data_IF_461625536254
#
_entry.id   IF_461625536254
#
_cell.length_a   1.000
_cell.length_b   1.000
_cell.length_c   1.000
_cell.angle_alpha   90.00
_cell.angle_beta   90.00
_cell.angle_gamma   90.00
#
_symmetry.space_group_name_H-M   'P 1'
#
loop_
_entity.id
_entity.type
_entity.pdbx_description
1 polymer ?
#
# COMPACT_ATOMS: atom_id res chain seq x y z
N UNK A 1 -49.75 -13.84 -31.67
CA UNK A 1 -49.46 -14.29 -30.63
C UNK A 1 -48.71 -13.03 -29.79
N UNK A 2 -49.82 -12.90 -28.71
CA UNK A 2 -50.02 -11.85 -27.64
C UNK A 2 -48.75 -11.59 -26.27
N UNK A 3 -47.45 -12.16 -27.08
CA UNK A 3 -46.49 -12.25 -25.52
C UNK A 3 -46.04 -11.08 -26.19
N UNK A 4 -45.72 -10.57 -26.80
CA UNK A 4 -44.50 -9.47 -27.45
C UNK A 4 -44.72 -7.87 -27.21
N UNK A 5 -45.20 -7.26 -26.07
CA UNK A 5 -45.34 -6.20 -25.79
C UNK A 5 -44.69 -5.97 -24.07
N UNK A 6 -45.51 -6.94 -23.42
CA UNK A 6 -45.54 -6.93 -21.67
C UNK A 6 -44.11 -7.76 -21.44
N UNK A 7 -43.57 -8.61 -22.37
CA UNK A 7 -42.36 -9.25 -22.46
C UNK A 7 -41.29 -8.56 -22.53
N UNK A 8 -41.12 -7.54 -23.68
CA UNK A 8 -40.18 -6.37 -24.28
C UNK A 8 -40.33 -5.47 -23.01
N UNK A 9 -41.19 -4.95 -22.42
CA UNK A 9 -41.02 -4.14 -21.13
C UNK A 9 -40.50 -4.45 -20.19
N UNK A 10 -40.85 -6.17 -20.04
CA UNK A 10 -40.21 -6.25 -18.76
C UNK A 10 -38.55 -6.77 -19.24
N UNK A 11 -38.24 -7.17 -19.99
CA UNK A 11 -36.79 -7.24 -20.97
C UNK A 11 -36.02 -5.97 -20.98
N UNK A 12 -36.69 -4.84 -21.10
CA UNK A 12 -35.86 -3.51 -21.14
C UNK A 12 -35.73 -3.11 -19.56
N UNK A 13 -36.61 -3.40 -18.39
CA UNK A 13 -36.80 -3.19 -17.34
C UNK A 13 -35.29 -3.63 -16.52
N UNK A 14 -35.11 -4.83 -17.12
CA UNK A 14 -34.35 -5.29 -16.05
C UNK A 14 -32.89 -5.47 -16.88
N UNK A 15 -32.82 -4.96 -18.02
CA UNK A 15 -31.52 -4.38 -18.60
C UNK A 15 -31.16 -3.08 -18.12
N UNK A 16 -32.18 -2.20 -18.01
CA UNK A 16 -32.13 -0.87 -17.44
C UNK A 16 -31.37 -0.67 -15.77
N UNK A 17 -31.63 -1.99 -15.01
CA UNK A 17 -31.52 -1.98 -13.91
C UNK A 17 -30.30 -2.52 -13.72
N UNK A 18 -30.02 -3.38 -14.67
CA UNK A 18 -28.49 -3.92 -14.93
C UNK A 18 -27.49 -2.90 -14.78
N UNK A 19 -27.53 -2.20 -16.10
CA UNK A 19 -26.78 -1.12 -16.58
C UNK A 19 -26.75 -0.10 -15.44
N UNK A 20 -27.85 0.17 -14.54
CA UNK A 20 -27.85 1.39 -13.39
C UNK A 20 -26.91 0.49 -12.35
N UNK A 21 -27.06 -0.68 -12.24
CA UNK A 21 -26.26 -1.77 -11.54
C UNK A 21 -24.62 -1.36 -11.68
N UNK A 22 -24.20 -1.69 -12.92
CA UNK A 22 -22.80 -1.66 -13.61
C UNK A 22 -22.30 0.03 -13.52
N UNK A 23 -23.33 0.88 -13.35
CA UNK A 23 -22.59 2.52 -13.34
C UNK A 23 -22.96 2.56 -11.86
N UNK A 24 -23.49 2.73 -11.29
CA UNK A 24 -22.99 2.26 -9.93
C UNK A 24 -22.05 1.95 -9.28
N UNK A 25 -21.83 0.47 -9.29
CA UNK A 25 -20.78 -0.17 -9.39
C UNK A 25 -18.78 0.75 -9.83
N UNK A 26 -19.14 0.81 -11.07
CA UNK A 26 -18.16 1.74 -11.61
C UNK A 26 -17.96 2.81 -11.12
N UNK A 27 -19.22 3.54 -10.49
CA UNK A 27 -18.98 5.14 -9.89
C UNK A 27 -18.26 4.88 -8.69
N UNK A 28 -18.74 3.88 -7.62
CA UNK A 28 -18.19 3.47 -6.40
C UNK A 28 -16.45 3.11 -6.62
N UNK A 29 -16.02 2.40 -7.60
CA UNK A 29 -14.78 2.19 -7.85
C UNK A 29 -13.85 3.06 -8.96
N UNK A 30 -14.43 4.35 -9.33
CA UNK A 30 -14.02 5.23 -10.25
C UNK A 30 -12.27 5.51 -9.86
N UNK A 31 -12.16 6.04 -8.83
CA UNK A 31 -11.09 6.13 -7.72
C UNK A 31 -10.41 5.29 -6.96
N UNK A 32 -9.04 5.14 -6.26
CA UNK A 32 -8.66 4.95 -5.60
C UNK A 32 -8.75 5.32 -4.07
N UNK A 33 -9.11 6.63 -3.68
CA UNK A 33 -9.54 7.04 -2.64
C UNK A 33 -11.15 6.56 -2.25
N UNK A 34 -12.12 6.03 -3.53
CA UNK A 34 -13.39 5.38 -2.91
C UNK A 34 -13.06 4.08 -2.64
N UNK A 35 -11.99 3.37 -2.49
CA UNK A 35 -11.70 1.74 -2.78
C UNK A 35 -11.20 1.45 -1.39
N UNK A 36 -10.15 2.67 -1.61
CA UNK A 36 -9.51 2.26 0.25
C UNK A 36 -10.12 2.16 1.20
N UNK A 37 -9.81 1.48 2.13
CA UNK A 37 -10.67 1.19 3.41
C UNK A 37 -9.07 2.14 4.32
N UNK A 38 -9.70 2.62 4.90
CA UNK A 38 -8.60 3.71 6.01
C UNK A 38 -8.03 4.96 5.76
N UNK A 39 -7.11 4.88 6.46
CA UNK A 39 -6.50 7.07 6.14
C UNK A 39 -5.49 6.21 5.11
N UNK A 40 -5.38 7.05 4.10
CA UNK A 40 -4.27 6.65 3.19
C UNK A 40 -3.49 8.19 3.15
N UNK A 41 -2.21 7.02 3.66
CA UNK A 41 -0.84 7.97 4.20
C UNK A 41 -0.38 8.30 2.76
N UNK A 42 0.09 7.13 1.90
CA UNK A 42 0.84 7.94 0.43
C UNK A 42 0.05 7.16 -0.92
N UNK A 43 -0.18 7.53 -1.99
CA UNK A 43 -0.19 6.75 -3.00
C UNK A 43 0.69 6.74 -4.04
N UNK A 44 1.67 6.06 -4.19
CA UNK A 44 2.55 5.19 -4.85
C UNK A 44 2.36 4.89 -5.94
N UNK A 45 2.66 5.10 -7.10
CA UNK A 45 2.09 4.88 -8.73
C UNK A 45 3.19 3.67 -9.06
N UNK A 46 2.74 3.00 -9.28
CA UNK A 46 3.36 1.46 -10.13
C UNK A 46 3.48 1.29 -11.67
N UNK A 47 2.76 2.12 -12.14
CA UNK A 47 2.21 1.95 -13.52
C UNK A 47 0.72 2.82 -13.96
N UNK A 48 0.49 2.84 -14.91
CA UNK A 48 -0.82 3.98 -15.44
C UNK A 48 -2.00 2.84 -14.94
N UNK A 49 -1.77 1.75 -14.71
CA UNK A 49 -3.15 0.79 -14.27
C UNK A 49 -2.87 0.13 -12.85
N UNK A 50 -2.27 0.30 -12.21
CA UNK A 50 -1.25 0.04 -11.05
C UNK A 50 -0.72 0.82 -9.93
N UNK A 51 -1.22 0.53 -8.51
CA UNK A 51 -0.71 1.37 -7.13
C UNK A 51 -0.29 0.78 -6.10
N UNK A 52 0.32 1.37 -5.64
CA UNK A 52 0.59 0.65 -4.14
C UNK A 52 -0.04 1.78 -2.82
N UNK A 53 -0.97 1.62 -2.21
CA UNK A 53 -1.10 2.32 -1.09
C UNK A 53 -0.98 2.43 0.24
N UNK A 54 -0.36 3.01 0.79
CA UNK A 54 -0.42 2.85 2.50
C UNK A 54 -1.08 3.57 3.03
N UNK A 55 -1.75 2.59 4.00
CA UNK A 55 -2.27 2.81 4.73
C UNK A 55 -2.47 3.04 6.36
N UNK A 56 -2.92 4.11 7.05
CA UNK A 56 -3.44 3.74 8.26
C UNK A 56 -4.23 3.60 8.95
N UNK A 57 -4.62 2.01 9.20
CA UNK A 57 -5.85 1.77 10.37
C UNK A 57 -5.21 1.97 11.66
N UNK A 58 -5.88 2.60 12.53
CA UNK A 58 -5.69 3.27 13.70
C UNK A 58 -4.33 2.26 14.85
N UNK A 59 -4.16 1.05 14.70
CA UNK A 59 -3.71 0.45 15.06
C UNK A 59 -2.14 -0.30 14.36
N UNK A 60 -2.39 -0.13 12.90
CA UNK A 60 -1.36 -0.71 12.49
C UNK A 60 -0.97 0.04 10.77
N UNK A 61 -0.16 -0.04 9.95
CA UNK A 61 0.60 0.54 8.72
C UNK A 61 0.22 -0.42 7.82
N UNK A 62 -0.44 -0.71 7.11
CA UNK A 62 -0.59 -1.93 5.72
C UNK A 62 0.13 -0.98 4.22
N UNK A 63 0.10 -2.05 3.43
CA UNK A 63 0.28 -1.45 2.20
C UNK A 63 -0.91 -2.06 1.34
N UNK A 64 -1.36 -1.88 0.44
CA UNK A 64 -1.95 -2.40 -0.40
C UNK A 64 -2.13 -1.92 -1.97
N UNK A 65 -1.63 -3.03 -2.60
CA UNK A 65 -2.41 -2.88 -4.26
C UNK A 65 -3.19 -3.03 -5.03
N UNK A 66 -3.16 -2.07 -5.80
CA UNK A 66 -4.36 -1.85 -6.52
C UNK A 66 -4.18 -1.69 -7.68
N UNK A 67 -5.17 -2.35 -8.50
CA UNK A 67 -5.20 -2.65 -10.05
C UNK A 67 -6.68 -2.55 -11.07
N UNK A 68 -6.28 -1.59 -11.65
CA UNK A 68 -7.62 -0.57 -12.21
C UNK A 68 -7.98 -1.77 -13.78
N UNK A 69 -9.13 -2.17 -13.45
CA UNK A 69 -10.21 -2.87 -14.33
C UNK A 69 -11.31 -2.52 -14.94
N UNK A 70 -12.15 -2.90 -15.53
CA UNK A 70 -12.99 -2.73 -16.74
C UNK A 70 -14.08 -2.15 -15.58
N UNK A 71 -14.57 -2.27 -14.06
CA UNK A 71 -15.21 -2.22 -13.03
C UNK A 71 -14.57 -1.11 -12.63
N UNK A 72 -13.46 -0.63 -12.37
CA UNK A 72 -12.55 0.69 -11.85
C UNK A 72 -11.55 -0.21 -10.90
N UNK A 73 -11.33 0.38 -9.93
CA UNK A 73 -9.94 0.42 -8.90
C UNK A 73 -10.64 -1.31 -8.28
N UNK A 74 -9.31 -2.21 -7.93
CA UNK A 74 -9.41 -3.18 -6.82
C UNK A 74 -8.60 -3.91 -6.37
N UNK A 75 -8.86 -4.12 -5.25
CA UNK A 75 -7.80 -4.67 -4.33
C UNK A 75 -7.05 -5.72 -5.41
N UNK A 76 -5.83 -5.97 -5.61
CA UNK A 76 -5.06 -6.99 -5.84
C UNK A 76 -3.80 -7.56 -4.79
N UNK A 77 -3.23 -7.16 -3.80
CA UNK A 77 -2.94 -7.33 -3.25
C UNK A 77 -2.80 -7.06 -1.69
N UNK A 78 -2.38 -7.08 -0.44
CA UNK A 78 -2.61 -6.87 0.81
C UNK A 78 -1.05 -7.92 1.40
N UNK A 79 -0.25 -6.53 1.90
CA UNK A 79 0.96 -7.10 2.82
C UNK A 79 0.41 -7.32 4.25
N UNK A 80 1.53 -7.85 4.75
CA UNK A 80 1.34 -7.95 6.58
C UNK A 80 1.12 -6.71 7.14
N UNK A 81 0.23 -6.32 7.98
CA UNK A 81 0.83 -5.22 8.76
C UNK A 81 1.74 -5.02 9.75
N UNK A 82 1.94 -4.19 9.93
CA UNK A 82 2.99 -3.34 10.83
C UNK A 82 1.99 -3.03 11.91
N UNK A 83 2.56 -3.42 13.12
CA UNK A 83 1.73 -3.30 14.55
C UNK A 83 2.73 -1.43 14.92
N UNK A 84 1.76 -0.77 15.17
CA UNK A 84 1.97 0.55 15.98
C UNK A 84 3.31 0.58 17.05
N UNK A 85 3.78 1.20 16.89
CA UNK A 85 4.61 0.93 18.45
C UNK A 85 3.51 1.42 19.53
N UNK A 86 4.23 0.67 20.87
CA UNK A 86 3.98 1.51 22.04
C UNK A 86 4.24 3.31 22.41
N UNK A 87 3.55 4.08 22.73
CA UNK A 87 3.89 4.99 22.81
C UNK A 87 5.03 5.11 23.67
N UNK A 88 5.82 5.10 24.40
CA UNK A 88 7.12 4.10 25.00
C UNK A 88 8.20 3.82 24.42
N UNK A 89 7.97 3.44 22.90
CA UNK A 89 9.31 2.63 22.33
C UNK A 89 9.67 3.97 21.53
N UNK A 90 10.96 4.38 21.62
CA UNK A 90 11.75 5.09 21.09
C UNK A 90 12.81 4.85 20.10
N UNK A 91 13.22 3.08 20.34
CA UNK A 91 14.14 2.34 19.88
C UNK A 91 13.45 1.78 18.43
N UNK A 92 13.87 1.90 17.21
CA UNK A 92 13.21 1.53 15.95
C UNK A 92 13.18 -0.35 16.12
N UNK A 93 12.49 -1.17 15.46
CA UNK A 93 12.30 -2.55 15.80
C UNK A 93 12.10 -3.11 14.24
N UNK A 94 12.63 -4.08 14.38
CA UNK A 94 12.76 -4.90 12.73
C UNK A 94 11.19 -5.43 12.43
N UNK A 95 10.30 -5.57 13.53
CA UNK A 95 8.91 -5.83 13.22
C UNK A 95 7.82 -4.67 12.97
N UNK A 96 8.86 -3.41 13.12
CA UNK A 96 8.22 -1.80 11.99
C UNK A 96 8.38 -1.73 10.69
N UNK A 97 8.68 -3.26 10.14
CA UNK A 97 8.99 -3.23 8.73
C UNK A 97 8.09 -4.00 8.37
N UNK A 98 7.49 -3.90 6.84
CA UNK A 98 6.87 -4.84 6.21
C UNK A 98 7.36 -4.46 4.69
N UNK A 99 6.87 -5.23 3.58
CA UNK A 99 7.03 -4.98 1.94
C UNK A 99 5.73 -5.36 1.35
N UNK A 100 5.37 -4.93 -0.03
CA UNK A 100 4.28 -5.46 -0.84
C UNK A 100 4.88 -5.22 -2.02
N UNK A 101 5.02 -6.35 -2.92
CA UNK A 101 5.03 -6.08 -4.49
C UNK A 101 3.86 -6.27 -5.13
N UNK A 102 4.23 -5.32 -6.25
CA UNK A 102 3.53 -5.20 -6.97
C UNK A 102 3.69 -4.74 -8.65
N UNK A 103 3.79 -5.78 -9.42
CA UNK A 103 4.15 -5.99 -10.37
C UNK A 103 5.80 -6.34 -10.33
N UNK A 104 6.51 -5.41 -11.38
CA UNK A 104 8.05 -4.90 -11.15
C UNK A 104 8.28 -4.59 -10.02
N UNK A 105 7.53 -4.18 -9.40
CA UNK A 105 8.48 -3.30 -7.86
C UNK A 105 8.00 -3.26 -6.83
N UNK A 106 8.62 -3.30 -6.05
CA UNK A 106 8.98 -3.53 -4.22
C UNK A 106 8.94 -2.15 -3.80
N UNK A 107 7.92 -2.27 -2.42
CA UNK A 107 7.80 -1.03 -1.61
C UNK A 107 8.24 -1.71 -0.12
N UNK A 108 9.26 -1.05 0.51
CA UNK A 108 9.69 -1.17 1.74
C UNK A 108 9.29 0.01 2.46
N UNK A 109 8.14 -0.69 3.36
CA UNK A 109 7.41 0.51 4.33
C UNK A 109 7.81 0.11 5.68
N UNK A 110 7.78 0.94 6.53
CA UNK A 110 7.79 0.75 8.10
C UNK A 110 7.30 1.80 8.76
N UNK A 111 7.04 1.95 10.27
CA UNK A 111 6.48 2.78 11.28
C UNK A 111 8.31 3.11 11.41
N UNK A 112 8.17 4.44 11.71
CA UNK A 112 9.39 5.56 12.51
C UNK A 112 8.69 6.18 13.51
N UNK A 113 9.41 5.72 14.98
CA UNK A 113 9.78 6.11 16.11
C UNK A 113 9.73 7.92 16.01
N UNK A 114 9.42 8.73 16.94
CA UNK A 114 9.64 10.34 16.41
C UNK A 114 11.30 10.58 16.42
N UNK A 115 12.19 9.34 17.13
CA UNK A 115 13.16 9.63 17.62
C UNK A 115 14.06 9.31 16.60
N UNK A 116 13.73 8.70 15.42
CA UNK A 116 13.89 8.26 13.77
C UNK A 116 13.81 9.61 12.65
N UNK A 117 15.27 10.06 12.06
CA UNK A 117 15.35 11.06 11.80
C UNK A 117 15.45 10.74 10.35
N UNK A 118 16.21 9.70 9.98
CA UNK A 118 16.59 9.18 8.69
C UNK A 118 16.25 7.10 9.09
N UNK A 119 15.81 6.67 7.25
CA UNK A 119 15.91 5.01 7.35
C UNK A 119 17.04 5.39 6.15
N UNK A 120 18.04 4.14 6.35
CA UNK A 120 19.11 3.67 5.27
C UNK A 120 18.76 2.10 4.75
N UNK A 121 18.51 1.93 3.46
CA UNK A 121 18.86 0.51 3.02
C UNK A 121 19.62 0.61 1.62
N UNK A 122 20.92 -0.28 2.17
CA UNK A 122 21.61 -0.29 0.92
C UNK A 122 22.68 -1.73 0.95
N UNK A 123 22.87 -1.69 -0.49
CA UNK A 123 23.64 -3.52 -1.23
C UNK A 123 24.54 -2.95 -1.57
N UNK A 124 25.18 -4.16 -2.58
CA UNK A 124 26.20 -3.39 -3.63
C UNK A 124 25.80 -2.63 -4.85
N UNK A 125 24.76 -2.67 -4.94
CA UNK A 125 24.06 -1.63 -6.34
C UNK A 125 23.90 -0.49 -5.81
N UNK A 126 23.32 -0.54 -4.95
CA UNK A 126 22.44 1.18 -4.03
C UNK A 126 22.60 1.58 -2.80
N UNK A 127 22.42 2.36 -2.40
CA UNK A 127 22.44 3.51 -1.19
C UNK A 127 21.86 4.34 -1.17
N UNK A 128 20.19 4.04 -0.90
CA UNK A 128 19.32 4.36 -0.60
C UNK A 128 18.83 5.58 0.54
N UNK A 129 18.99 6.63 1.10
CA UNK A 129 19.07 7.46 2.22
C UNK A 129 17.50 8.03 2.46
N UNK A 130 16.53 7.48 2.87
CA UNK A 130 14.88 8.36 3.19
C UNK A 130 15.01 8.90 4.54
N UNK A 131 14.68 10.33 4.01
CA UNK A 131 14.87 11.45 4.94
C UNK A 131 13.04 11.24 6.02
N UNK A 132 12.96 11.16 7.14
CA UNK A 132 11.85 11.03 7.56
C UNK A 132 11.20 11.87 7.86
N UNK A 133 9.56 12.20 7.32
CA UNK A 133 8.86 13.30 7.68
C UNK A 133 7.62 13.42 9.08
N UNK A 134 7.42 12.03 8.80
CA UNK A 134 6.59 11.98 9.76
C UNK A 134 6.42 10.49 10.27
N UNK A 135 5.40 9.83 11.26
CA UNK A 135 5.80 8.65 11.82
C UNK A 135 5.65 7.44 10.98
N UNK A 136 6.12 7.20 9.89
CA UNK A 136 6.01 6.37 8.30
C UNK A 136 7.25 6.55 7.57
N UNK A 137 7.45 5.51 6.69
CA UNK A 137 8.70 5.80 5.79
C UNK A 137 8.04 4.36 4.78
N UNK A 138 8.77 4.94 3.39
CA UNK A 138 8.46 4.20 2.44
C UNK A 138 10.01 4.57 1.41
N UNK A 139 10.26 2.82 0.87
CA UNK A 139 11.52 3.35 -0.25
C UNK A 139 11.11 2.24 -1.50
N UNK A 140 10.68 2.69 -2.80
CA UNK A 140 10.33 2.23 -4.11
C UNK A 140 11.63 1.02 -4.47
N UNK A 141 11.46 0.02 -4.43
CA UNK A 141 12.58 -0.87 -5.00
C UNK A 141 12.34 -1.42 -6.63
N UNK A 142 12.89 -2.20 -7.16
CA UNK A 142 12.78 -3.04 -8.08
C UNK A 142 12.54 -4.07 -7.30
N UNK A 143 11.66 -4.74 -8.06
CA UNK A 143 10.93 -6.25 -7.75
C UNK A 143 11.89 -7.08 -7.56
N UNK A 144 13.27 -7.82 -8.05
CA UNK A 144 14.26 -8.14 -7.69
C UNK A 144 14.86 -7.66 -6.78
N UNK A 145 15.02 -6.48 -6.15
CA UNK A 145 15.66 -5.85 -4.85
C UNK A 145 14.91 -6.00 -3.63
N UNK A 146 13.98 -6.53 -3.52
CA UNK A 146 12.90 -6.83 -2.50
C UNK A 146 13.15 -7.62 -1.65
N UNK A 147 14.11 -8.45 -1.18
CA UNK A 147 15.22 -9.57 -0.40
C UNK A 147 15.31 -8.53 0.56
N UNK A 148 14.69 -8.75 1.52
CA UNK A 148 14.76 -7.69 2.88
C UNK A 148 15.90 -8.72 3.61
N UNK A 149 17.40 -8.28 3.40
CA UNK A 149 18.25 -8.50 4.42
C UNK A 149 18.59 -7.41 5.57
N UNK A 150 18.23 -7.81 6.50
CA UNK A 150 18.61 -7.17 8.07
C UNK A 150 19.85 -6.08 7.89
N UNK A 151 21.15 -7.20 7.63
CA UNK A 151 22.57 -5.78 7.43
C UNK A 151 22.23 -4.96 6.28
N UNK A 152 21.50 -4.82 5.36
CA UNK A 152 21.42 -3.89 4.34
C UNK A 152 20.19 -2.94 5.05
N UNK A 153 19.89 -2.82 6.29
CA UNK A 153 19.37 -1.45 7.03
C UNK A 153 19.80 -1.03 7.88
N UNK A 154 19.88 0.25 7.86
CA UNK A 154 20.32 1.00 9.30
C UNK A 154 19.43 2.28 9.87
N UNK A 155 19.33 2.80 10.92
CA UNK A 155 18.30 3.55 11.29
C UNK A 155 19.27 5.01 11.59
N UNK A 156 19.38 5.84 11.81
CA UNK A 156 19.76 7.02 11.95
C UNK A 156 18.56 8.04 12.85
N UNK A 157 19.59 7.99 14.33
CA UNK A 157 18.63 9.11 15.25
C UNK A 157 18.66 10.02 14.98
N UNK A 158 18.01 11.21 15.30
CA UNK A 158 18.14 12.69 15.53
C UNK A 158 19.69 12.88 16.55
N UNK A 159 20.12 12.05 17.55
CA UNK A 159 21.23 12.28 18.28
C UNK A 159 22.37 12.05 17.22
N UNK A 160 22.27 11.70 15.72
CA UNK A 160 23.24 11.46 14.69
C UNK A 160 23.81 9.74 14.88
N UNK A 161 23.43 8.95 16.18
CA UNK A 161 23.62 7.77 15.98
C UNK A 161 22.93 6.79 15.17
N UNK A 162 23.44 6.50 14.39
CA UNK A 162 23.36 5.16 13.41
C UNK A 162 23.55 3.51 14.12
N UNK A 163 22.14 2.50 14.08
CA UNK A 163 21.77 1.31 14.21
C UNK A 163 21.88 0.42 13.02
N UNK A 164 22.48 -0.67 13.16
CA UNK A 164 22.24 -1.42 12.10
C UNK A 164 21.49 -2.55 12.77
N UNK A 165 20.46 -3.00 12.01
CA UNK A 165 19.61 -4.34 12.58
C UNK A 165 19.65 -5.51 11.90
N UNK A 166 20.92 -6.32 12.83
CA UNK A 166 21.28 -7.59 11.94
C UNK A 166 20.08 -8.96 12.52
N UNK A 167 19.94 -9.84 11.55
CA UNK A 167 18.92 -10.58 12.37
C UNK A 167 19.51 -11.31 13.36
N UNK A 168 18.89 -11.31 14.33
CA UNK A 168 19.22 -12.33 15.31
C UNK A 168 18.65 -13.67 14.91
N UNK A 169 19.69 -15.06 14.72
CA UNK A 169 19.06 -15.77 14.62
C UNK A 169 18.36 -16.78 15.83
#
# INVERSE_FOLDING_TARGET
>A
MKIERKLLFSIIGIINVFLLYLGITYYQSSTIEKVVKGNILEIIPVNHSEKVVIIDSSEFIEASSYKKGVFGWRVDGVSSPVSRPRLSEEDFRIDFISSITASDRGILYGYAPKSVNMIRFQNNDFDIRYKVHSYYWYIPLEGENLSFNPEQFSVIYDDGREVFHHSFQ
#
